data_IF_552650075215
#
_entry.id   IF_552650075215
#
_cell.length_a   1.000
_cell.length_b   1.000
_cell.length_c   1.000
_cell.angle_alpha   90.00
_cell.angle_beta   90.00
_cell.angle_gamma   90.00
#
_symmetry.space_group_name_H-M   'P 1'
#
loop_
_entity.id
_entity.type
_entity.pdbx_description
1 polymer ?
#
# COMPACT_ATOMS: atom_id res chain seq x y z
N UNK A 1 9.53 8.79 -11.25
CA UNK A 1 7.94 9.44 -11.09
C UNK A 1 7.31 8.67 -11.52
N UNK A 2 6.62 7.64 -10.78
CA UNK A 2 5.65 6.78 -11.40
C UNK A 2 3.74 7.40 -11.03
N UNK A 3 3.34 7.27 -12.22
CA UNK A 3 1.63 7.60 -11.45
C UNK A 3 1.03 6.58 -11.09
N UNK A 4 -0.09 6.46 -10.32
CA UNK A 4 -0.55 5.31 -9.21
C UNK A 4 -2.09 5.64 -9.35
N UNK A 5 -2.90 5.06 -9.69
CA UNK A 5 -4.23 4.95 -9.41
C UNK A 5 -4.92 5.22 -7.90
N UNK A 6 -5.49 6.65 -7.55
CA UNK A 6 -6.40 6.08 -6.53
C UNK A 6 -7.83 5.99 -6.25
N UNK A 7 -8.17 5.54 -7.52
CA UNK A 7 -9.80 5.40 -7.91
C UNK A 7 -10.36 6.84 -8.30
N UNK A 8 -11.33 6.78 -8.58
CA UNK A 8 -12.35 7.50 -9.01
C UNK A 8 -11.74 8.69 -10.56
N UNK A 9 -10.60 7.75 -11.16
CA UNK A 9 -10.17 9.04 -12.23
C UNK A 9 -8.63 9.97 -11.70
N UNK A 10 -8.70 9.84 -10.17
CA UNK A 10 -7.56 10.42 -9.63
C UNK A 10 -6.37 9.68 -9.78
N UNK A 11 -5.36 10.18 -10.32
CA UNK A 11 -3.90 10.28 -10.58
C UNK A 11 -2.96 10.75 -9.39
N UNK A 12 -2.23 10.27 -8.49
CA UNK A 12 -1.03 10.41 -7.56
C UNK A 12 0.38 9.77 -8.36
N UNK A 13 1.11 11.16 -7.97
CA UNK A 13 2.37 11.33 -8.73
C UNK A 13 3.19 11.04 -7.69
N UNK A 14 3.70 9.56 -7.34
CA UNK A 14 4.84 9.34 -6.62
C UNK A 14 5.95 9.34 -6.87
N UNK A 15 7.02 9.25 -6.09
CA UNK A 15 8.36 9.16 -6.05
C UNK A 15 8.35 7.79 -5.46
N UNK A 16 9.07 6.81 -6.31
CA UNK A 16 8.95 4.79 -6.76
C UNK A 16 9.96 4.77 -5.12
N UNK A 17 9.66 4.32 -4.43
CA UNK A 17 10.61 4.10 -2.99
C UNK A 17 10.57 5.14 -1.94
N UNK A 18 10.06 5.89 -2.02
CA UNK A 18 10.08 7.23 -1.21
C UNK A 18 8.96 7.58 -0.62
N UNK A 19 7.72 7.64 -1.41
CA UNK A 19 6.27 8.41 -1.38
C UNK A 19 5.40 7.08 -1.65
N UNK A 20 5.34 5.95 -1.12
CA UNK A 20 4.43 5.08 -0.77
C UNK A 20 4.25 4.68 0.42
N UNK A 21 2.55 4.15 0.06
CA UNK A 21 1.82 3.49 1.93
C UNK A 21 2.82 2.94 2.48
N UNK A 22 3.88 1.79 1.57
CA UNK A 22 4.32 1.24 2.26
C UNK A 22 5.96 1.71 2.75
N UNK A 23 6.24 2.73 2.19
CA UNK A 23 7.49 3.06 3.06
C UNK A 23 6.85 3.64 4.53
N UNK A 24 6.07 4.53 4.15
CA UNK A 24 5.62 5.24 5.35
C UNK A 24 5.26 4.23 6.49
N UNK A 25 4.71 2.96 6.51
CA UNK A 25 4.40 1.89 7.30
C UNK A 25 5.61 1.03 7.51
N UNK A 26 6.32 1.25 6.70
CA UNK A 26 8.23 0.48 7.31
C UNK A 26 8.72 1.68 7.79
N UNK A 27 8.35 2.74 7.95
CA UNK A 27 9.07 3.66 8.67
C UNK A 27 8.73 3.74 10.34
N UNK A 28 7.36 3.74 10.39
CA UNK A 28 6.43 3.13 11.50
C UNK A 28 7.39 1.79 12.40
N UNK A 29 7.16 0.88 11.57
CA UNK A 29 7.38 -0.09 12.11
C UNK A 29 9.28 -0.26 12.93
N UNK A 30 9.80 0.08 12.01
CA UNK A 30 11.47 0.73 12.44
C UNK A 30 11.53 1.25 13.39
N UNK A 31 10.67 2.47 13.94
CA UNK A 31 10.31 3.16 14.82
C UNK A 31 10.04 2.77 16.43
N UNK A 32 9.03 1.48 16.21
CA UNK A 32 8.39 0.86 17.39
C UNK A 32 9.10 -0.78 17.48
N UNK A 33 10.56 -0.84 16.53
CA UNK A 33 10.72 -2.00 16.78
C UNK A 33 10.00 -3.44 16.69
N UNK A 34 9.16 -2.95 15.65
CA UNK A 34 7.65 -4.15 14.94
C UNK A 34 8.05 -4.92 13.95
N UNK A 35 7.92 -6.14 13.80
CA UNK A 35 7.83 -6.82 12.68
C UNK A 35 6.57 -7.05 11.68
N UNK A 36 6.64 -6.55 10.11
CA UNK A 36 6.06 -6.78 9.08
C UNK A 36 4.44 -7.75 9.39
N UNK A 37 4.79 -8.66 10.26
CA UNK A 37 4.31 -9.76 10.75
C UNK A 37 2.98 -9.34 11.76
N UNK A 38 3.22 -7.95 12.31
CA UNK A 38 2.18 -7.05 13.28
C UNK A 38 1.44 -6.51 12.26
N UNK A 39 1.22 -6.38 11.07
CA UNK A 39 0.69 -5.69 10.28
C UNK A 39 -0.43 -6.24 9.68
N UNK A 40 -1.63 -5.48 9.35
CA UNK A 40 -2.67 -6.42 8.85
C UNK A 40 -2.55 -4.69 7.72
N UNK A 41 -3.30 -5.41 6.42
CA UNK A 41 -3.40 -4.47 5.25
C UNK A 41 -4.45 -4.50 4.53
N UNK A 42 -5.43 -3.78 4.59
CA UNK A 42 -6.93 -3.49 3.36
C UNK A 42 -6.98 -2.99 2.69
N UNK A 43 -7.25 -2.86 1.15
CA UNK A 43 -7.23 -1.99 0.34
C UNK A 43 -7.92 -2.41 -1.00
N UNK A 44 -8.38 -1.61 -1.80
CA UNK A 44 -9.15 -1.12 -2.81
C UNK A 44 -8.61 -0.86 -4.10
N UNK A 45 -7.34 -0.20 -3.87
CA UNK A 45 -7.16 0.43 -5.42
C UNK A 45 -4.90 0.60 -5.33
N UNK A 46 -4.91 1.25 -6.78
CA UNK A 46 -3.50 0.79 -7.12
C UNK A 46 -2.54 1.55 -5.87
N UNK A 47 -2.87 2.20 -5.40
CA UNK A 47 -1.86 3.07 -4.69
C UNK A 47 -1.75 2.33 -3.44
N UNK A 48 -2.45 1.34 -3.25
CA UNK A 48 -2.41 0.40 -1.96
C UNK A 48 -1.36 -0.87 -1.98
N UNK A 49 -1.40 -1.10 -3.73
CA UNK A 49 -0.57 -2.37 -3.68
C UNK A 49 0.83 -3.00 -3.52
N UNK A 50 1.94 -1.89 -3.30
CA UNK A 50 3.02 -2.23 -2.45
C UNK A 50 2.72 -1.93 -0.63
N UNK A 51 1.76 -1.47 -0.40
CA UNK A 51 1.38 -1.71 0.96
C UNK A 51 1.00 -3.54 1.45
N UNK A 52 -0.25 -3.84 0.09
CA UNK A 52 -1.00 -5.19 0.56
C UNK A 52 0.35 -6.35 0.26
N UNK A 53 1.68 -6.10 -0.24
CA UNK A 53 2.07 -6.77 -0.49
C UNK A 53 3.59 -6.71 0.59
N UNK A 54 3.46 -5.90 1.21
CA UNK A 54 4.72 -6.15 2.86
C UNK A 54 3.58 -6.69 3.66
N UNK A 55 2.50 -6.39 3.99
CA UNK A 55 2.13 -6.55 5.14
C UNK A 55 1.47 -8.28 4.94
N UNK A 56 1.84 -9.34 6.55
CA UNK A 56 1.95 -10.24 6.22
C UNK A 56 0.21 -10.71 6.26
N UNK A 57 -0.63 -10.32 6.81
CA UNK A 57 -2.13 -10.30 6.45
C UNK A 57 -2.23 -9.17 5.55
N UNK A 58 -3.03 -9.27 4.38
CA UNK A 58 -3.13 -8.72 3.45
C UNK A 58 -5.04 -8.84 2.47
N UNK A 59 -5.69 -7.59 2.45
CA UNK A 59 -6.92 -7.94 2.18
C UNK A 59 -7.31 -7.24 1.21
N UNK A 60 -7.38 -7.41 0.09
CA UNK A 60 -8.15 -6.40 -1.24
C UNK A 60 -9.72 -6.82 -0.66
N UNK A 61 -10.46 -5.59 -0.92
CA UNK A 61 -12.08 -4.81 -0.71
C UNK A 61 -12.73 -6.19 -1.83
N UNK A 62 -13.83 -5.87 -1.76
CA UNK A 62 -14.95 -6.88 -3.02
C UNK A 62 -14.62 -5.50 -4.15
N UNK A 63 -14.82 -4.35 -4.03
CA UNK A 63 -15.16 -3.80 -5.03
C UNK A 63 -13.73 -2.88 -5.51
N UNK A 64 -12.55 -3.77 -5.36
CA UNK A 64 -11.17 -3.68 -5.54
C UNK A 64 -11.03 -3.68 -7.17
N UNK A 65 -9.75 -2.66 -7.76
CA UNK A 65 -9.68 -3.01 -8.86
C UNK A 65 -9.40 -4.75 -8.81
N UNK A 66 -9.11 -4.79 -10.04
CA UNK A 66 -8.99 -5.92 -10.76
C UNK A 66 -7.57 -6.72 -10.99
N UNK A 67 -6.33 -5.20 -10.90
CA UNK A 67 -4.89 -5.36 -10.71
C UNK A 67 -4.28 -5.60 -8.82
N UNK A 68 -5.75 -5.88 -7.93
CA UNK A 68 -5.80 -5.65 -6.38
C UNK A 68 -6.62 -6.94 -5.86
N UNK A 69 -7.42 -7.45 -6.37
CA UNK A 69 -7.77 -8.93 -5.99
C UNK A 69 -6.83 -10.03 -6.05
#
# INVERSE_FOLDING_TARGET
MKPVTSGFGFIVLIIPGLHNKANGISRLLKRWDLSPQNVVAIGDSGNGAEMLKMAHYSFAMDNAAENIK
#
